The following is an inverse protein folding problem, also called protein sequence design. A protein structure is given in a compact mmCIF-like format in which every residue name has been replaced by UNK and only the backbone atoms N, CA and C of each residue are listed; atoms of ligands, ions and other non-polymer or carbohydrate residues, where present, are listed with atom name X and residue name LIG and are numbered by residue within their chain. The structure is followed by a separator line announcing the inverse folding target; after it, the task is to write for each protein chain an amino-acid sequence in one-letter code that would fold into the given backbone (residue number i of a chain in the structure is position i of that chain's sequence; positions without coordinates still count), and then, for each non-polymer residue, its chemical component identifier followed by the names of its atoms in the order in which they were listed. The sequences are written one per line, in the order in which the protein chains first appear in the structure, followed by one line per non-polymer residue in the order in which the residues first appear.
data_IF_318814586613
#
_entry.id   IF_318814586613
#
_cell.length_a   1.000
_cell.length_b   1.000
_cell.length_c   1.000
_cell.angle_alpha   90.00
_cell.angle_beta   90.00
_cell.angle_gamma   90.00
#
_symmetry.space_group_name_H-M   'P 1'
#
loop_
_entity.id
_entity.type
_entity.pdbx_description
1 polymer ?
#
# COMPACT_ATOMS: atom_id res chain seq x y z
N UNK A 1 -2.27 3.19 1.56
CA UNK A 1 -2.65 3.32 0.56
C UNK A 1 -4.34 4.09 0.13
N UNK A 2 -4.48 5.02 -1.08
CA UNK A 2 -5.63 5.49 -1.13
C UNK A 2 -6.38 4.82 -2.29
N UNK A 3 -7.71 4.00 -2.26
CA UNK A 3 -8.52 3.20 -3.35
C UNK A 3 -9.37 4.50 -3.18
N UNK A 4 -9.67 5.24 -4.52
CA UNK A 4 -10.45 6.04 -5.29
C UNK A 4 -11.49 5.94 -6.17
N UNK A 5 -13.21 6.46 -5.19
CA UNK A 5 -14.28 5.75 -5.95
C UNK A 5 -13.92 6.84 -7.55
N UNK A 6 -14.77 6.48 -8.46
CA UNK A 6 -14.46 7.63 -9.50
C UNK A 6 -15.64 8.39 -9.00
N UNK A 7 -15.02 9.88 -9.04
CA UNK A 7 -16.14 11.23 -8.96
C UNK A 7 -15.03 12.55 -8.82
N UNK A 8 -15.74 13.46 -8.32
CA UNK A 8 -14.79 14.94 -8.60
C UNK A 8 -13.30 14.65 -7.84
N UNK A 9 -13.54 13.80 -6.57
CA UNK A 9 -11.65 13.54 -5.91
C UNK A 9 -10.89 12.96 -7.18
N UNK A 10 -11.94 11.79 -8.02
CA UNK A 10 -10.42 11.11 -8.46
C UNK A 10 -10.40 11.78 -9.83
N UNK A 11 -11.25 13.00 -10.18
CA UNK A 11 -11.06 13.86 -11.88
C UNK A 11 -9.62 14.47 -11.32
N UNK A 12 -9.78 15.03 -9.83
CA UNK A 12 -9.10 16.21 -9.32
C UNK A 12 -7.58 15.11 -8.83
N UNK A 13 -7.83 14.06 -8.42
CA UNK A 13 -6.45 12.95 -8.03
C UNK A 13 -5.77 11.99 -9.18
N UNK A 14 -6.16 12.70 -10.43
CA UNK A 14 -5.52 11.10 -11.33
C UNK A 14 -5.69 11.79 -12.96
N UNK A 15 -5.91 13.15 -13.10
CA UNK A 15 -6.25 13.71 -14.29
C UNK A 15 -4.93 13.59 -15.20
N UNK A 16 -4.37 12.60 -15.93
CA UNK A 16 -3.01 12.57 -16.86
C UNK A 16 -3.11 14.09 -17.57
N UNK A 17 -1.94 14.86 -18.17
CA UNK A 17 -0.79 14.15 -16.75
C UNK A 17 -0.57 14.70 -15.31
N UNK A 18 -1.49 15.37 -14.96
CA UNK A 18 -1.26 16.27 -13.96
C UNK A 18 -1.72 15.17 -12.70
N UNK A 19 -0.82 15.05 -11.43
CA UNK A 19 -1.27 14.61 -10.35
C UNK A 19 -0.64 15.59 -8.86
N UNK A 20 -1.71 15.30 -7.88
CA UNK A 20 -1.51 16.60 -6.84
C UNK A 20 -1.12 15.41 -5.57
N UNK A 21 -0.29 14.25 -5.99
CA UNK A 21 -0.02 13.58 -4.86
C UNK A 21 1.30 13.54 -5.06
N UNK A 22 2.01 14.18 -3.24
CA UNK A 22 3.00 14.26 -3.61
C UNK A 22 4.12 13.58 -3.01
N UNK A 23 5.63 13.34 -2.95
CA UNK A 23 6.08 12.52 -1.79
C UNK A 23 7.07 13.29 -1.03
N UNK A 24 7.41 12.97 0.36
CA UNK A 24 8.39 13.74 0.94
C UNK A 24 9.64 13.46 0.89
N UNK A 25 10.43 14.00 1.75
CA UNK A 25 11.89 14.19 1.73
C UNK A 25 12.64 12.67 1.28
N UNK A 26 11.93 11.64 1.97
CA UNK A 26 12.34 10.55 1.82
C UNK A 26 12.07 9.82 0.76
N UNK A 27 11.05 10.42 0.20
CA UNK A 27 10.66 9.90 -1.41
C UNK A 27 8.71 8.85 -1.03
N UNK A 28 8.34 8.84 0.21
CA UNK A 28 7.62 8.65 0.53
C UNK A 28 6.35 8.87 0.43
N UNK A 29 4.97 8.59 -0.44
CA UNK A 29 3.81 9.12 -0.43
C UNK A 29 2.84 8.27 -1.07
N UNK A 30 1.65 9.01 -1.03
CA UNK A 30 0.59 8.06 -0.93
C UNK A 30 0.21 7.38 -2.24
N UNK A 31 0.47 6.01 -2.28
CA UNK A 31 0.22 5.07 -3.35
C UNK A 31 -1.46 5.35 -3.59
N UNK A 32 -1.74 5.80 -4.48
CA UNK A 32 -3.15 5.98 -5.27
C UNK A 32 -3.42 5.12 -6.23
N UNK A 33 -5.01 4.53 -6.23
CA UNK A 33 -5.39 4.15 -7.09
C UNK A 33 -7.20 4.70 -7.53
N UNK A 34 -7.74 4.29 -8.72
CA UNK A 34 -8.95 4.60 -8.93
C UNK A 34 -9.08 3.62 -10.00
N UNK A 35 -10.35 2.42 -9.29
CA UNK A 35 -10.97 1.57 -9.85
C UNK A 35 -12.12 1.74 -10.48
N UNK A 36 -13.12 1.45 -10.39
CA UNK A 36 -14.78 1.79 -10.57
C UNK A 36 -15.16 2.87 -9.52
N UNK A 37 -16.42 3.26 -9.63
CA UNK A 37 -17.57 4.22 -9.08
C UNK A 37 -17.76 3.62 -7.77
N UNK A 38 -18.74 1.83 -8.31
CA UNK A 38 -19.45 1.44 -6.84
C UNK A 38 -18.52 0.62 -6.53
N UNK A 39 -17.13 0.10 -6.59
CA UNK A 39 -16.35 -0.78 -6.35
C UNK A 39 -15.14 -0.43 -5.25
N UNK A 40 -15.42 0.68 -4.86
CA UNK A 40 -14.49 1.57 -3.93
C UNK A 40 -13.98 0.83 -2.87
N UNK A 41 -15.11 0.35 -2.34
CA UNK A 41 -14.86 -0.07 -0.74
C UNK A 41 -14.20 -1.36 -0.85
N UNK A 42 -14.90 -2.18 -1.84
CA UNK A 42 -14.22 -3.51 -2.14
C UNK A 42 -12.42 -3.71 -2.51
N UNK A 43 -12.07 -2.65 -3.41
CA UNK A 43 -11.25 -2.64 -3.54
C UNK A 43 -10.24 -2.63 -2.73
N UNK A 44 -10.06 -1.15 -1.81
CA UNK A 44 -9.89 -0.80 -0.73
C UNK A 44 -9.73 -2.07 0.15
N UNK A 45 -10.61 -3.11 0.69
CA UNK A 45 -10.42 -3.43 1.32
C UNK A 45 -9.39 -5.59 0.26
N UNK A 46 -9.49 -5.08 -0.59
CA UNK A 46 -8.48 -5.94 -1.25
C UNK A 46 -7.15 -5.56 -1.02
N UNK A 47 -6.88 -4.23 -0.88
CA UNK A 47 -5.18 -3.63 -0.69
C UNK A 47 -5.31 -3.86 0.88
N UNK A 48 -6.16 -4.30 1.82
CA UNK A 48 -5.88 -3.92 3.39
C UNK A 48 -5.68 -5.73 3.88
N UNK A 49 -6.27 -6.83 2.69
CA UNK A 49 -6.10 -7.55 2.49
C UNK A 49 -4.44 -8.74 1.90
N UNK A 50 -4.04 -7.69 1.28
CA UNK A 50 -2.80 -8.39 0.40
C UNK A 50 -1.84 -7.64 1.40
N UNK A 51 -1.90 -6.51 1.64
CA UNK A 51 -0.96 -5.89 3.24
C UNK A 51 -1.21 -7.02 4.47
N UNK A 52 -2.25 -7.19 4.61
CA UNK A 52 -1.69 -8.57 5.94
C UNK A 52 -0.93 -9.47 5.39
N UNK A 53 -1.00 -10.09 4.19
CA UNK A 53 -0.54 -11.22 4.04
C UNK A 53 0.68 -10.64 3.88
N UNK A 54 0.99 -9.60 2.88
CA UNK A 54 2.39 -9.38 3.01
C UNK A 54 3.07 -9.24 4.29
N UNK A 55 2.33 -8.32 4.84
CA UNK A 55 3.37 -8.69 6.21
C UNK A 55 2.93 -10.04 7.16
N UNK A 56 2.56 -10.43 6.92
CA UNK A 56 2.37 -12.05 7.65
C UNK A 56 3.71 -12.88 7.24
N UNK A 57 3.87 -12.87 5.50
CA UNK A 57 4.89 -13.41 4.86
C UNK A 57 6.31 -12.68 5.00
N UNK A 58 6.20 -11.46 5.12
CA UNK A 58 7.45 -10.54 5.69
C UNK A 58 8.18 -11.32 7.14
N UNK A 59 7.52 -11.48 8.17
CA UNK A 59 7.35 -12.03 9.39
C UNK A 59 7.64 -13.90 9.16
N UNK A 60 7.20 -14.13 8.66
CA UNK A 60 7.61 -15.53 8.36
C UNK A 60 9.15 -15.97 7.63
N UNK A 61 9.36 -14.98 6.58
CA UNK A 61 10.46 -14.86 6.24
C UNK A 61 11.81 -14.33 7.43
N UNK A 62 11.48 -13.27 7.97
CA UNK A 62 12.18 -12.59 9.18
C UNK A 62 13.04 -13.58 9.84
N UNK A 63 11.44 -14.83 10.39
CA UNK A 63 11.88 -15.86 11.05
C UNK A 63 12.87 -17.40 10.68
N UNK A 64 12.63 -17.26 9.37
CA UNK A 64 13.02 -18.55 8.32
C UNK A 64 15.08 -17.90 8.60
N UNK A 65 14.87 -16.30 7.84
CA UNK A 65 16.13 -16.30 8.04
C UNK A 65 16.95 -16.42 9.27
N UNK A 66 15.84 -15.81 9.93
CA UNK A 66 17.24 -15.65 11.60
C UNK A 66 18.14 -16.31 11.79
N UNK A 67 18.64 -17.23 11.13
CA UNK A 67 19.80 -17.94 11.50
C UNK A 67 21.29 -17.12 10.92
N UNK A 68 20.74 -16.03 9.93
CA UNK A 68 21.43 -15.21 8.77
C UNK A 68 21.46 -14.25 9.31
N UNK A 69 20.70 -13.68 10.04
CA UNK A 69 20.49 -11.97 10.48
C UNK A 69 20.48 -11.71 11.76
N UNK A 70 20.77 -13.12 11.96
CA UNK A 70 20.68 -12.69 14.03
C UNK A 70 19.62 -13.11 14.82
N UNK A 71 19.38 -13.57 15.84
CA UNK A 71 18.46 -14.35 16.34
C UNK A 71 17.59 -13.36 17.26
N UNK A 72 18.26 -12.31 17.66
CA UNK A 72 18.06 -11.08 18.59
C UNK A 72 17.67 -9.84 17.62
N UNK A 73 17.92 -9.62 16.42
CA UNK A 73 17.43 -9.24 15.14
C UNK A 73 15.96 -9.59 14.81
N UNK A 74 15.60 -10.45 14.67
CA UNK A 74 14.97 -11.60 13.94
C UNK A 74 13.69 -11.81 15.32
N UNK A 75 13.60 -11.64 16.70
CA UNK A 75 12.93 -11.78 17.91
C UNK A 75 12.25 -10.21 17.98
N UNK A 76 13.19 -9.41 17.31
CA UNK A 76 12.22 -7.83 17.21
C UNK A 76 10.52 -7.86 16.89
#
# INVERSE_FOLDING_TARGET
MIANATGCSSIYGGNLPTTPWAKNAEGRGPAWSNSLFEDNAEFGLGFRISIDKQAEFARQLVQRLAPQIGEDFAAT
#
